data_IF_185774512396
#
_entry.id   IF_185774512396
#
_cell.length_a   1.000
_cell.length_b   1.000
_cell.length_c   1.000
_cell.angle_alpha   90.00
_cell.angle_beta   90.00
_cell.angle_gamma   90.00
#
_symmetry.space_group_name_H-M   'P 1'
#
loop_
_entity.id
_entity.type
_entity.pdbx_description
1 polymer ?
#
# COMPACT_ATOMS: atom_id res chain seq x y z
N UNK A 1 -3.95 17.82 -30.24
CA UNK A 1 -3.41 16.07 -29.62
C UNK A 1 -2.35 16.38 -28.69
N UNK A 2 -2.06 16.75 -27.63
CA UNK A 2 -0.44 16.99 -27.28
C UNK A 2 0.00 15.54 -26.56
N UNK A 3 0.84 15.07 -27.01
CA UNK A 3 1.54 13.56 -25.61
C UNK A 3 1.62 14.46 -25.00
N UNK A 4 1.60 14.86 -23.15
CA UNK A 4 1.87 14.56 -22.28
C UNK A 4 3.01 13.76 -21.68
N UNK A 5 4.11 14.07 -21.84
CA UNK A 5 5.14 12.99 -21.55
C UNK A 5 5.97 13.43 -19.84
N UNK A 6 5.40 12.43 -18.91
CA UNK A 6 5.72 12.68 -17.66
C UNK A 6 6.88 12.15 -17.11
N UNK A 7 7.83 12.86 -16.57
CA UNK A 7 9.03 11.76 -15.54
C UNK A 7 8.56 11.89 -14.05
N UNK A 8 8.20 10.21 -13.82
CA UNK A 8 7.89 9.62 -12.08
C UNK A 8 8.39 8.84 -11.84
N UNK A 9 8.91 8.97 -10.83
CA UNK A 9 9.11 8.34 -10.05
C UNK A 9 8.51 7.05 -9.04
N UNK A 10 8.14 5.92 -8.84
CA UNK A 10 7.45 5.25 -8.14
C UNK A 10 7.91 4.25 -6.93
N UNK A 11 7.19 4.22 -5.62
CA UNK A 11 7.62 3.77 -4.52
C UNK A 11 6.90 3.02 -3.72
N UNK A 12 6.62 1.90 -3.33
CA UNK A 12 5.95 1.24 -2.73
C UNK A 12 6.27 1.34 -1.51
N UNK A 13 4.86 2.24 -0.39
CA UNK A 13 4.48 2.81 0.52
C UNK A 13 4.27 1.73 1.67
N UNK A 14 4.93 1.54 2.78
CA UNK A 14 4.96 0.01 3.36
C UNK A 14 4.71 -1.28 3.24
N UNK A 15 5.33 -1.72 4.13
CA UNK A 15 5.56 -3.45 4.13
C UNK A 15 4.72 -4.09 3.89
N UNK A 16 2.82 -3.81 4.06
CA UNK A 16 2.03 -5.01 4.39
C UNK A 16 1.06 -4.24 3.36
N UNK A 17 0.90 -2.43 3.03
CA UNK A 17 0.02 -2.00 2.55
C UNK A 17 0.49 -1.98 1.12
N UNK A 18 0.03 -2.92 0.05
CA UNK A 18 0.12 -2.47 -1.49
C UNK A 18 -0.24 -1.44 -2.04
N UNK A 19 0.04 -0.23 -1.45
CA UNK A 19 -0.35 1.22 -1.84
C UNK A 19 0.99 2.04 -2.40
N UNK A 20 0.73 2.05 -3.75
CA UNK A 20 2.19 2.61 -4.78
C UNK A 20 1.87 4.39 -4.37
N UNK A 21 2.77 4.85 -4.00
CA UNK A 21 3.26 5.82 -4.69
C UNK A 21 4.12 6.58 -5.42
N UNK A 22 3.40 7.68 -6.34
CA UNK A 22 4.59 7.92 -7.79
C UNK A 22 4.50 9.65 -7.39
N UNK A 23 5.61 10.40 -7.61
CA UNK A 23 6.18 11.37 -7.48
C UNK A 23 6.82 12.15 -8.90
N UNK A 24 6.15 13.31 -9.12
CA UNK A 24 6.12 13.74 -10.11
C UNK A 24 6.25 15.45 -10.04
N UNK A 25 7.30 16.46 -10.56
CA UNK A 25 7.20 17.75 -10.72
C UNK A 25 5.48 18.27 -10.68
N UNK A 26 5.26 19.29 -10.26
CA UNK A 26 3.71 20.28 -10.14
C UNK A 26 4.09 20.43 -11.94
N UNK A 27 4.68 20.67 -12.52
CA UNK A 27 5.09 21.36 -13.54
C UNK A 27 5.28 20.71 -15.29
N UNK A 28 4.64 19.06 -14.48
CA UNK A 28 4.70 18.57 -15.66
C UNK A 28 3.50 18.32 -15.89
N UNK A 29 2.75 18.40 -15.05
CA UNK A 29 1.24 18.21 -14.74
C UNK A 29 0.67 19.42 -15.13
N UNK A 30 0.63 20.34 -14.90
CA UNK A 30 0.34 22.44 -14.93
C UNK A 30 1.11 22.89 -15.10
N UNK A 31 1.02 23.98 -15.74
CA UNK A 31 1.82 25.38 -15.89
C UNK A 31 1.35 26.11 -13.91
N UNK A 32 2.28 26.17 -13.56
CA UNK A 32 2.71 26.83 -12.28
C UNK A 32 3.48 28.39 -12.23
N UNK A 33 3.76 29.17 -13.56
CA UNK A 33 4.24 30.19 -13.01
C UNK A 33 3.31 31.39 -12.76
N UNK A 34 2.38 31.09 -12.67
CA UNK A 34 0.91 31.95 -12.37
C UNK A 34 0.16 31.84 -10.90
N UNK A 35 0.73 30.96 -10.01
CA UNK A 35 0.13 30.35 -9.31
C UNK A 35 0.80 30.50 -8.03
N UNK A 36 0.30 31.28 -7.02
CA UNK A 36 0.66 31.30 -5.53
C UNK A 36 0.88 30.49 -4.48
N UNK A 37 1.76 29.43 -4.53
CA UNK A 37 1.55 28.58 -4.31
C UNK A 37 2.28 27.83 -2.80
N UNK A 38 3.44 29.35 -2.68
CA UNK A 38 3.56 29.62 -1.18
C UNK A 38 2.37 29.60 -0.33
N UNK A 39 1.37 30.97 -0.90
CA UNK A 39 0.38 31.48 -0.31
C UNK A 39 -0.89 30.45 0.15
N UNK A 40 -0.48 29.48 -0.95
CA UNK A 40 -1.64 28.74 -1.04
C UNK A 40 -1.55 27.36 0.14
N UNK A 41 -0.43 26.97 -0.01
CA UNK A 41 0.28 26.10 0.83
C UNK A 41 0.55 26.66 2.63
N UNK A 42 0.70 27.95 2.86
CA UNK A 42 0.38 28.59 3.96
C UNK A 42 -1.02 28.52 4.43
N UNK A 43 -2.21 28.84 3.66
CA UNK A 43 -2.96 28.52 3.97
C UNK A 43 -3.74 27.25 4.16
N UNK A 44 -3.54 26.15 3.87
CA UNK A 44 -3.48 24.65 3.94
C UNK A 44 -4.54 24.60 2.67
N UNK A 45 -4.25 25.56 1.54
CA UNK A 45 -5.34 25.16 0.63
C UNK A 45 -5.46 23.85 -0.35
N UNK A 46 -6.01 24.12 -1.44
CA UNK A 46 -6.37 22.68 -2.50
C UNK A 46 -5.95 24.09 -3.53
N UNK A 47 -5.20 22.54 -5.15
CA UNK A 47 -5.06 23.20 -6.44
C UNK A 47 -5.97 22.17 -6.82
N UNK A 48 -7.08 22.36 -7.67
CA UNK A 48 -7.56 21.86 -9.20
C UNK A 48 -6.63 21.37 -10.07
N UNK A 49 -6.52 19.95 -10.41
CA UNK A 49 -5.41 19.59 -11.36
C UNK A 49 -6.08 19.47 -12.55
N UNK A 50 -5.34 19.66 -14.05
CA UNK A 50 -6.18 19.64 -14.98
C UNK A 50 -5.77 18.31 -15.75
N UNK A 51 -4.62 17.67 -15.20
CA UNK A 51 -4.29 16.23 -15.20
C UNK A 51 -3.83 16.10 -14.35
N UNK A 52 -3.77 14.66 -13.42
CA UNK A 52 -3.06 13.87 -12.56
C UNK A 52 -2.72 12.44 -12.89
N UNK A 53 -1.69 11.75 -12.09
CA UNK A 53 -1.70 10.24 -12.67
C UNK A 53 -2.28 9.20 -11.76
N UNK A 54 -2.52 8.26 -12.29
CA UNK A 54 -3.21 7.14 -11.92
C UNK A 54 -2.50 5.72 -11.92
N UNK A 55 -2.40 5.02 -11.27
CA UNK A 55 -1.87 3.46 -11.52
C UNK A 55 -3.22 2.70 -11.41
N UNK A 56 -2.71 1.57 -12.48
CA UNK A 56 -3.70 0.58 -12.60
C UNK A 56 -2.74 -0.70 -13.01
N UNK A 57 -3.41 -1.90 -13.34
CA UNK A 57 -2.40 -3.29 -13.30
C UNK A 57 -3.06 -3.55 -14.42
N UNK A 58 -2.18 -4.32 -15.51
CA UNK A 58 -2.71 -4.89 -17.13
C UNK A 58 -1.23 -6.26 -17.07
N UNK A 59 -2.34 -6.73 -16.81
CA UNK A 59 -1.39 -8.82 -16.42
C UNK A 59 -0.50 -8.63 -15.19
N UNK A 60 0.57 -8.68 -14.98
CA UNK A 60 1.85 -9.15 -14.09
C UNK A 60 2.74 -7.41 -14.34
N UNK A 61 2.37 -6.45 -14.60
CA UNK A 61 2.55 -5.04 -15.07
C UNK A 61 1.79 -3.64 -14.36
N UNK A 62 2.60 -3.31 -13.43
CA UNK A 62 1.58 -1.86 -13.10
C UNK A 62 2.05 -0.87 -14.38
N UNK A 63 0.75 0.27 -14.77
CA UNK A 63 0.98 0.69 -15.51
C UNK A 63 0.64 2.28 -14.79
N UNK A 64 1.14 3.29 -15.25
CA UNK A 64 1.35 4.59 -14.71
C UNK A 64 0.56 5.30 -15.95
N UNK A 65 -0.42 6.06 -15.63
CA UNK A 65 -1.38 6.82 -16.73
C UNK A 65 -1.68 8.54 -16.35
N UNK A 66 -1.36 9.07 -17.30
CA UNK A 66 -1.82 10.69 -17.08
C UNK A 66 -3.59 10.85 -17.30
N UNK A 67 -4.06 11.12 -16.74
CA UNK A 67 -5.82 11.38 -16.81
C UNK A 67 -6.33 12.49 -16.48
N UNK A 68 -7.34 13.26 -17.11
CA UNK A 68 -7.64 14.26 -17.20
C UNK A 68 -8.68 13.59 -15.51
N UNK A 69 -8.78 14.10 -14.29
CA UNK A 69 -9.53 13.91 -13.06
C UNK A 69 -10.95 14.38 -13.67
N UNK A 70 -11.42 13.70 -12.77
CA UNK A 70 -13.24 13.57 -13.53
C UNK A 70 -13.97 14.06 -11.97
N UNK A 71 -13.36 14.49 -10.75
CA UNK A 71 -13.80 14.77 -9.43
C UNK A 71 -14.74 14.11 -8.57
N UNK A 72 -14.22 12.53 -9.53
CA UNK A 72 -15.51 11.70 -8.42
C UNK A 72 -14.52 10.35 -8.40
N UNK A 73 -14.47 10.09 -9.44
CA UNK A 73 -13.51 8.51 -9.33
C UNK A 73 -12.14 9.03 -9.00
N UNK A 74 -11.60 10.10 -9.22
CA UNK A 74 -10.49 10.39 -10.06
C UNK A 74 -10.22 12.29 -9.21
N UNK A 75 -9.63 12.28 -8.17
CA UNK A 75 -9.97 13.56 -7.00
C UNK A 75 -9.52 14.66 -8.31
N UNK A 76 -9.87 15.95 -8.22
CA UNK A 76 -9.66 16.64 -9.34
C UNK A 76 -8.53 17.71 -8.24
N UNK A 77 -8.56 17.91 -7.24
CA UNK A 77 -8.05 18.64 -5.94
C UNK A 77 -7.13 18.05 -5.40
N UNK A 78 -5.79 18.67 -4.92
CA UNK A 78 -4.72 18.08 -4.48
C UNK A 78 -4.52 19.26 -3.03
N UNK A 79 -4.32 18.38 -2.29
CA UNK A 79 -4.13 19.86 -1.17
C UNK A 79 -2.37 19.88 -0.80
N UNK A 80 -2.35 21.25 -0.90
CA UNK A 80 -1.11 22.14 -0.74
C UNK A 80 -0.04 21.49 0.80
N UNK A 81 0.87 20.60 0.65
CA UNK A 81 1.40 20.49 1.77
C UNK A 81 2.95 21.43 2.22
N UNK A 82 3.41 22.29 3.14
CA UNK A 82 4.52 22.78 3.08
C UNK A 82 5.58 21.82 3.86
N UNK A 83 6.48 21.55 2.99
CA UNK A 83 7.66 20.96 3.79
C UNK A 83 8.38 21.79 4.85
N UNK A 84 8.85 21.30 5.66
CA UNK A 84 9.78 21.71 6.77
C UNK A 84 10.83 21.01 7.19
N UNK A 85 12.30 22.13 6.74
CA UNK A 85 13.37 21.96 6.99
C UNK A 85 13.59 21.43 8.78
N UNK A 86 14.14 20.21 8.79
CA UNK A 86 15.00 19.88 9.77
C UNK A 86 16.35 19.98 9.60
N UNK A 87 16.89 20.99 10.25
CA UNK A 87 18.70 21.60 10.37
C UNK A 87 19.43 20.36 10.85
N UNK A 88 19.20 19.37 11.98
CA UNK A 88 19.71 18.32 12.41
C UNK A 88 19.73 17.52 11.63
N UNK A 89 18.90 17.07 10.96
CA UNK A 89 18.63 15.93 9.96
C UNK A 89 19.42 16.45 8.75
N UNK A 90 19.45 17.45 8.44
CA UNK A 90 19.44 17.78 7.36
C UNK A 90 18.49 17.89 6.08
N UNK A 91 17.29 17.28 6.48
CA UNK A 91 16.30 16.91 5.70
C UNK A 91 15.25 17.58 5.48
N UNK A 92 14.20 17.41 4.42
CA UNK A 92 12.67 18.16 4.27
C UNK A 92 11.73 17.20 4.73
N UNK A 93 10.96 17.54 5.52
CA UNK A 93 9.61 16.75 6.55
C UNK A 93 8.53 17.09 5.83
N UNK A 94 7.63 16.69 5.83
CA UNK A 94 6.55 16.43 5.29
C UNK A 94 5.34 15.64 6.19
N UNK A 95 4.81 15.87 7.00
CA UNK A 95 3.65 14.79 7.94
C UNK A 95 2.51 15.31 7.60
N UNK A 96 1.72 13.87 7.20
CA UNK A 96 0.22 13.72 7.19
C UNK A 96 0.02 12.89 7.58
N UNK A 97 -1.53 13.09 8.26
CA UNK A 97 -2.00 12.70 9.23
C UNK A 97 -3.15 11.24 8.43
N UNK A 98 -3.46 11.49 7.40
CA UNK A 98 -4.09 10.44 6.86
C UNK A 98 -3.93 10.24 5.49
N UNK A 99 -3.59 9.18 4.92
CA UNK A 99 -2.84 7.89 5.37
C UNK A 99 -1.27 8.78 6.62
N UNK A 100 -1.56 8.57 7.67
CA UNK A 100 -0.46 8.65 8.76
C UNK A 100 1.24 8.18 8.17
N UNK A 101 1.59 9.26 7.48
CA UNK A 101 2.79 9.19 6.63
C UNK A 101 3.76 10.47 6.68
N UNK A 102 5.15 10.60 6.75
CA UNK A 102 5.80 11.27 7.04
C UNK A 102 6.96 11.08 5.40
N UNK A 103 6.78 12.19 4.31
CA UNK A 103 8.05 12.13 3.68
C UNK A 103 9.23 12.64 4.06
N UNK A 104 10.36 12.65 3.77
CA UNK A 104 11.96 12.63 3.83
C UNK A 104 12.73 12.92 2.52
N UNK A 105 12.96 14.31 2.29
CA UNK A 105 13.58 14.58 1.30
C UNK A 105 14.82 15.34 2.00
N UNK A 106 15.70 14.45 1.17
CA UNK A 106 17.73 14.87 1.19
C UNK A 106 17.77 15.85 0.13
N UNK A 107 18.15 17.12 0.60
CA UNK A 107 18.62 18.38 -0.10
C UNK A 107 19.97 17.94 -0.81
N UNK A 108 20.19 18.14 -2.14
CA UNK A 108 21.35 17.95 -3.28
C UNK A 108 22.31 18.76 -2.65
N UNK A 109 21.65 20.05 -1.83
CA UNK A 109 22.66 20.90 -1.56
C UNK A 109 21.88 21.71 0.23
N UNK A 110 22.66 21.44 1.46
CA UNK A 110 22.09 22.33 1.98
C UNK A 110 21.96 23.53 2.46
N UNK A 111 20.14 23.65 3.05
CA UNK A 111 20.20 25.15 2.68
C UNK A 111 21.21 26.26 3.80
N UNK A 112 22.21 26.86 3.32
CA UNK A 112 22.93 27.71 4.52
C UNK A 112 24.13 27.05 4.38
N UNK A 113 24.74 26.82 3.22
CA UNK A 113 26.62 26.27 2.51
C UNK A 113 26.90 27.16 2.20
N UNK A 114 27.07 28.95 1.85
CA UNK A 114 27.05 29.93 1.94
C UNK A 114 28.20 30.72 2.99
N UNK A 115 29.56 29.68 3.56
CA UNK A 115 30.33 30.63 4.37
C UNK A 115 31.39 30.43 4.18
N UNK A 116 32.14 31.38 3.58
CA UNK A 116 33.76 31.01 2.86
C UNK A 116 34.56 30.54 4.49
N UNK A 117 35.57 29.32 3.87
CA UNK A 117 36.70 28.51 4.28
C UNK A 117 36.69 29.27 5.87
N UNK A 118 36.62 28.20 6.65
CA UNK A 118 37.35 27.51 7.89
C UNK A 118 37.62 26.59 8.07
N UNK A 119 39.03 25.88 8.47
CA UNK A 119 39.16 25.10 9.01
C UNK A 119 38.92 24.16 10.46
N UNK A 120 37.92 23.36 10.51
CA UNK A 120 37.87 22.50 11.01
C UNK A 120 36.27 21.07 10.74
N UNK A 121 36.68 20.25 10.30
CA UNK A 121 35.56 18.87 10.04
C UNK A 121 35.51 18.69 11.42
N UNK A 122 34.14 18.47 11.85
CA UNK A 122 32.66 17.91 12.50
C UNK A 122 32.74 16.32 12.06
N UNK A 123 32.64 15.14 11.65
CA UNK A 123 32.88 14.09 11.37
C UNK A 123 31.42 13.88 10.55
N UNK A 124 31.51 13.16 8.84
CA UNK A 124 30.20 12.65 8.21
C UNK A 124 29.81 11.34 9.18
N UNK A 125 28.37 11.58 9.59
CA UNK A 125 27.84 10.61 9.85
C UNK A 125 27.41 10.58 8.77
N UNK A 126 27.59 8.84 8.38
CA UNK A 126 27.35 7.96 7.03
C UNK A 126 25.54 7.87 7.35
N UNK A 127 24.81 8.97 6.79
CA UNK A 127 23.38 8.30 6.52
C UNK A 127 23.46 7.59 5.33
N UNK A 128 23.77 6.35 5.46
CA UNK A 128 23.15 5.05 4.25
C UNK A 128 21.74 5.58 3.56
N UNK A 129 21.67 6.66 2.96
CA UNK A 129 20.55 6.50 2.40
C UNK A 129 20.05 5.12 1.43
N UNK A 130 18.78 4.46 2.13
CA UNK A 130 18.82 3.25 1.39
C UNK A 130 18.65 3.15 -0.36
N UNK A 131 19.50 3.03 -0.90
CA UNK A 131 19.47 3.02 -2.51
C UNK A 131 18.81 2.02 -2.84
N UNK A 132 17.26 2.71 -2.75
CA UNK A 132 16.41 2.10 -3.66
C UNK A 132 16.81 2.29 -5.20
N UNK A 133 16.98 1.39 -5.88
CA UNK A 133 16.75 1.73 -7.45
C UNK A 133 15.28 1.82 -8.19
N UNK A 134 14.60 1.98 -6.71
CA UNK A 134 12.96 1.80 -7.94
C UNK A 134 12.46 0.64 -8.86
N UNK A 135 11.63 0.77 -9.73
CA UNK A 135 11.40 -0.19 -10.80
C UNK A 135 11.59 0.78 -11.73
N UNK A 136 12.35 -0.10 -12.99
CA UNK A 136 12.45 0.74 -14.19
C UNK A 136 11.09 0.87 -15.34
N UNK A 137 11.09 1.78 -15.45
CA UNK A 137 9.62 2.34 -15.84
C UNK A 137 10.02 2.14 -17.35
N UNK A 138 9.49 1.07 -18.02
CA UNK A 138 9.52 1.70 -19.90
C UNK A 138 8.45 2.25 -20.15
N UNK A 139 8.58 3.18 -21.29
CA UNK A 139 7.34 3.72 -21.84
C UNK A 139 6.45 2.85 -22.95
N UNK A 140 5.38 2.47 -22.12
CA UNK A 140 4.58 2.03 -23.00
C UNK A 140 3.92 2.81 -23.80
N UNK A 141 3.46 2.79 -25.06
CA UNK A 141 3.18 3.34 -25.76
C UNK A 141 2.17 3.98 -25.91
N UNK A 142 1.79 5.93 -26.14
CA UNK A 142 1.17 6.05 -25.80
C UNK A 142 -0.47 5.71 -26.49
N UNK A 143 -1.64 5.21 -26.27
CA UNK A 143 -3.16 5.07 -26.72
C UNK A 143 -4.05 5.54 -25.75
N UNK A 144 -4.90 6.76 -26.36
CA UNK A 144 -5.64 7.33 -25.56
C UNK A 144 -6.80 6.89 -25.35
N UNK A 145 -7.10 5.53 -24.33
CA UNK A 145 -7.82 4.63 -23.82
C UNK A 145 -8.97 5.29 -23.28
N UNK A 146 -10.11 4.99 -23.32
CA UNK A 146 -11.04 5.67 -22.82
C UNK A 146 -11.55 4.74 -21.31
N UNK A 147 -11.61 5.66 -20.03
CA UNK A 147 -11.68 5.56 -18.86
C UNK A 147 -13.14 5.05 -18.59
N UNK A 148 -13.39 4.22 -17.64
CA UNK A 148 -12.65 3.44 -16.50
C UNK A 148 -11.79 2.39 -17.61
N UNK A 149 -10.48 2.34 -16.80
CA UNK A 149 -9.64 0.78 -17.06
C UNK A 149 -9.76 0.10 -15.60
N UNK A 150 -9.70 -0.84 -15.14
CA UNK A 150 -10.10 -1.57 -13.85
C UNK A 150 -8.77 -0.93 -12.85
N UNK A 151 -9.61 -0.96 -11.79
CA UNK A 151 -9.01 -0.94 -10.36
C UNK A 151 -8.00 1.01 -10.40
N UNK A 152 -8.93 2.18 -11.06
CA UNK A 152 -8.84 3.28 -10.57
C UNK A 152 -8.60 4.01 -8.89
N UNK A 153 -9.87 3.59 -8.06
CA UNK A 153 -10.42 3.63 -6.90
C UNK A 153 -8.85 3.67 -5.92
N UNK A 154 -9.37 4.74 -4.93
CA UNK A 154 -8.53 4.76 -3.72
C UNK A 154 -7.13 5.35 -4.23
N UNK A 155 -7.55 6.26 -5.67
CA UNK A 155 -6.73 7.38 -6.18
C UNK A 155 -6.80 8.54 -5.48
N UNK A 156 -5.74 8.77 -4.32
CA UNK A 156 -5.48 10.20 -3.85
C UNK A 156 -4.47 11.46 -4.36
N UNK A 157 -3.74 12.54 -4.08
CA UNK A 157 -3.04 13.42 -4.26
C UNK A 157 -2.74 14.42 -3.71
N UNK A 158 -1.32 14.63 -3.13
CA UNK A 158 -1.21 16.14 -2.49
C UNK A 158 0.13 16.36 -2.95
N UNK A 159 0.46 17.81 -3.15
CA UNK A 159 1.17 18.89 -3.78
C UNK A 159 2.09 19.29 -2.33
N UNK A 160 3.27 18.82 -2.22
CA UNK A 160 4.32 18.97 -1.27
C UNK A 160 5.08 20.39 -1.99
N UNK A 161 5.19 21.68 -1.06
CA UNK A 161 6.28 22.65 -1.16
C UNK A 161 7.07 22.97 -0.26
N UNK A 162 8.44 22.85 -1.08
CA UNK A 162 9.54 23.41 -0.67
C UNK A 162 9.67 24.57 -0.27
N UNK A 163 10.50 25.15 0.72
CA UNK A 163 10.87 27.03 0.82
C UNK A 163 11.52 27.08 -0.62
N UNK A 164 11.75 28.64 -0.91
CA UNK A 164 11.97 29.16 -2.31
C UNK A 164 13.66 28.43 -2.56
N UNK A 165 13.97 28.27 -1.53
CA UNK A 165 16.09 28.67 -1.65
C UNK A 165 16.01 26.87 -1.65
N UNK A 166 15.38 26.51 -1.62
CA UNK A 166 15.35 24.69 -1.53
C UNK A 166 16.12 23.93 -2.57
N UNK A 167 16.43 24.38 -3.88
CA UNK A 167 16.69 24.07 -5.18
C UNK A 167 15.58 22.92 -5.46
N UNK A 168 14.21 22.54 -4.85
CA UNK A 168 13.47 21.54 -4.83
C UNK A 168 12.11 22.07 -5.70
N UNK A 169 11.89 21.68 -6.85
CA UNK A 169 10.35 22.18 -7.01
C UNK A 169 8.82 21.55 -6.60
N UNK A 170 8.14 22.27 -6.56
CA UNK A 170 6.96 21.70 -6.06
C UNK A 170 6.81 20.24 -6.50
N UNK A 171 6.18 19.59 -5.81
CA UNK A 171 6.12 17.96 -5.72
C UNK A 171 4.43 17.45 -6.33
N UNK A 172 3.88 16.88 -7.21
CA UNK A 172 2.76 16.34 -6.90
C UNK A 172 3.31 14.49 -6.19
N UNK A 173 2.55 14.64 -5.61
CA UNK A 173 2.86 12.82 -4.84
C UNK A 173 0.90 12.43 -5.48
N UNK A 174 1.20 11.28 -6.07
CA UNK A 174 -0.57 10.51 -6.17
C UNK A 174 -0.12 8.86 -5.22
N UNK A 175 -1.01 8.75 -3.98
CA UNK A 175 -0.77 7.20 -3.90
C UNK A 175 -2.32 6.97 -4.36
N UNK A 176 -2.15 5.88 -4.31
CA UNK A 176 -2.90 4.60 -4.91
C UNK A 176 -3.10 3.64 -4.15
N UNK A 177 -4.32 3.08 -3.52
CA UNK A 177 -4.51 2.07 -2.82
C UNK A 177 -5.60 1.09 -3.18
N UNK A 178 -4.60 -0.45 -3.60
CA UNK A 178 -5.56 -1.53 -4.52
C UNK A 178 -6.79 -1.61 -3.66
N UNK A 179 -7.24 -1.52 -2.33
CA UNK A 179 -8.34 -1.60 -2.02
C UNK A 179 -9.22 -0.56 -1.93
N UNK A 180 -9.35 0.53 -2.72
CA UNK A 180 -10.15 1.73 -2.72
C UNK A 180 -10.60 2.61 -1.72
N UNK A 181 -11.72 3.26 -1.61
CA UNK A 181 -12.03 3.82 -0.75
C UNK A 181 -12.00 2.90 0.71
N UNK A 182 -11.83 3.78 1.72
CA UNK A 182 -11.98 2.88 3.22
C UNK A 182 -13.32 3.76 4.29
N UNK A 183 -14.01 3.15 4.83
CA UNK A 183 -15.02 3.64 6.13
C UNK A 183 -14.99 3.41 7.17
N UNK A 184 -13.70 2.08 7.24
CA UNK A 184 -13.31 1.66 8.68
C UNK A 184 -12.02 1.55 9.34
N UNK A 185 -11.25 2.07 10.17
CA UNK A 185 -10.14 1.58 10.61
C UNK A 185 -10.22 0.31 11.81
N UNK A 186 -9.68 -0.92 11.84
CA UNK A 186 -9.23 -2.19 12.64
C UNK A 186 -8.88 -1.37 13.83
N UNK A 187 -9.70 -1.91 15.39
CA UNK A 187 -9.01 -1.40 16.28
C UNK A 187 -7.28 -2.39 16.65
N UNK A 188 -7.53 -3.70 15.93
CA UNK A 188 -6.85 -4.79 16.38
C UNK A 188 -5.18 -4.68 15.30
N UNK A 189 -6.23 -5.09 13.88
CA UNK A 189 -4.95 -4.69 12.84
C UNK A 189 -4.45 -3.67 12.07
N UNK A 190 -5.35 -2.25 12.60
CA UNK A 190 -5.01 -1.40 12.20
C UNK A 190 -5.22 -0.91 10.47
N UNK A 191 -5.72 -1.96 9.72
CA UNK A 191 -6.06 -2.22 9.14
C UNK A 191 -7.17 -1.32 7.84
N UNK A 192 -6.93 -0.51 7.04
CA UNK A 192 -8.62 0.60 6.73
C UNK A 192 -9.01 -0.34 5.54
N UNK A 193 -10.16 -0.34 5.89
CA UNK A 193 -11.24 -1.33 5.15
C UNK A 193 -12.65 -0.84 5.32
N UNK A 194 -13.27 -1.49 4.09
CA UNK A 194 -15.00 -1.29 3.75
C UNK A 194 -15.72 -2.01 4.74
N UNK A 195 -16.43 -1.88 5.78
CA UNK A 195 -17.42 -2.63 6.71
C UNK A 195 -18.52 -3.00 5.62
N UNK A 196 -18.79 -2.60 5.08
CA UNK A 196 -19.89 -2.82 3.91
C UNK A 196 -19.82 -3.89 3.02
N UNK A 197 -18.44 -4.26 2.76
CA UNK A 197 -17.75 -5.28 1.73
C UNK A 197 -17.18 -6.43 2.49
N UNK A 198 -17.18 -6.45 4.06
CA UNK A 198 -16.36 -7.39 5.00
C UNK A 198 -17.62 -8.70 5.28
N UNK A 199 -18.75 -8.62 4.33
CA UNK A 199 -19.36 -10.22 4.85
C UNK A 199 -19.62 -10.84 6.66
N UNK A 200 -20.05 -8.77 6.94
CA UNK A 200 -21.16 -9.27 7.93
C UNK A 200 -20.20 -8.48 9.06
N UNK A 201 -21.03 -7.82 10.47
CA UNK A 201 -20.67 -7.25 11.33
C UNK A 201 -19.16 -7.81 11.96
N UNK A 202 -18.39 -6.93 13.00
CA UNK A 202 -16.70 -7.60 13.23
C UNK A 202 -17.83 -8.59 14.83
N UNK A 203 -17.07 -9.57 14.91
CA UNK A 203 -17.97 -10.05 16.01
C UNK A 203 -16.30 -10.06 16.92
N UNK A 204 -16.79 -10.39 18.41
CA UNK A 204 -15.78 -11.32 19.30
C UNK A 204 -15.73 -12.20 20.05
N UNK A 205 -14.59 -12.79 18.98
CA UNK A 205 -14.20 -14.88 18.68
C UNK A 205 -13.19 -14.94 19.94
N UNK A 206 -13.25 -16.15 20.04
CA UNK A 206 -11.63 -16.24 20.78
C UNK A 206 -11.40 -17.93 19.88
N UNK A 207 -10.17 -17.91 19.45
CA UNK A 207 -9.80 -19.08 18.83
C UNK A 207 -9.08 -20.22 19.41
N UNK A 208 -8.88 -20.02 20.56
CA UNK A 208 -8.05 -20.89 21.71
C UNK A 208 -8.38 -21.98 22.60
N UNK A 209 -9.91 -22.30 21.51
CA UNK A 209 -10.75 -22.95 22.60
C UNK A 209 -10.71 -23.84 20.79
N UNK A 210 -10.42 -23.45 19.80
CA UNK A 210 -10.63 -24.10 18.07
C UNK A 210 -10.21 -25.58 18.63
N UNK A 211 -10.82 -26.70 18.20
CA UNK A 211 -10.42 -27.90 17.30
C UNK A 211 -9.97 -28.07 15.85
N UNK A 212 -9.00 -28.37 15.45
CA UNK A 212 -8.54 -28.81 14.62
C UNK A 212 -9.78 -29.93 13.76
N UNK A 213 -10.25 -30.05 13.40
CA UNK A 213 -10.78 -31.26 12.80
C UNK A 213 -10.53 -31.31 11.18
N UNK A 214 -10.91 -32.64 10.56
CA UNK A 214 -10.22 -32.71 8.97
C UNK A 214 -11.79 -32.13 8.57
N UNK A 215 -12.26 -32.11 8.48
CA UNK A 215 -13.69 -31.41 7.64
C UNK A 215 -13.24 -29.77 7.44
N UNK A 216 -12.97 -29.12 8.71
CA UNK A 216 -12.53 -27.49 8.33
C UNK A 216 -11.32 -27.65 7.52
N UNK A 217 -10.05 -28.54 8.10
CA UNK A 217 -9.14 -28.23 7.21
C UNK A 217 -9.87 -28.53 5.34
N UNK A 218 -10.59 -28.95 5.11
CA UNK A 218 -10.86 -29.15 3.63
C UNK A 218 -11.73 -27.88 3.35
N UNK A 219 -12.45 -27.20 4.11
CA UNK A 219 -12.64 -25.99 4.05
C UNK A 219 -11.72 -24.91 4.25
N UNK A 220 -10.50 -25.08 4.81
CA UNK A 220 -9.62 -24.24 5.11
C UNK A 220 -8.58 -24.07 3.26
N UNK A 221 -8.74 -25.36 2.52
CA UNK A 221 -8.11 -25.81 1.18
C UNK A 221 -9.13 -25.07 0.53
N UNK A 222 -10.45 -25.24 0.68
CA UNK A 222 -11.51 -24.41 -0.21
C UNK A 222 -11.45 -22.82 -0.33
N UNK A 223 -10.84 -22.36 0.82
CA UNK A 223 -10.98 -20.92 0.90
C UNK A 223 -9.34 -20.21 0.35
N UNK A 224 -8.40 -20.99 0.46
CA UNK A 224 -7.04 -20.77 0.33
C UNK A 224 -6.84 -21.04 -1.32
N UNK A 225 -7.57 -21.87 -1.72
CA UNK A 225 -7.72 -22.28 -3.29
C UNK A 225 -7.70 -20.68 -4.14
N UNK A 226 -8.35 -20.21 -3.69
CA UNK A 226 -8.55 -18.73 -4.49
C UNK A 226 -7.39 -17.93 -4.77
N UNK A 227 -6.75 -18.11 -4.02
CA UNK A 227 -5.16 -17.58 -3.94
C UNK A 227 -4.19 -18.12 -5.01
N UNK A 228 -4.70 -19.22 -5.62
CA UNK A 228 -3.88 -20.56 -6.56
C UNK A 228 -2.72 -20.74 -5.53
N UNK A 229 -1.57 -21.42 -6.45
CA UNK A 229 -1.21 -22.28 -5.33
C UNK A 229 0.22 -22.16 -4.58
N UNK A 230 0.07 -21.32 -3.70
CA UNK A 230 1.23 -20.49 -2.45
C UNK A 230 1.71 -21.38 -1.71
N UNK A 231 2.93 -21.65 -1.44
CA UNK A 231 3.48 -22.66 -0.66
C UNK A 231 3.64 -22.58 0.76
N UNK A 232 3.16 -21.61 1.24
CA UNK A 232 3.18 -21.01 2.50
C UNK A 232 2.22 -21.71 3.34
N UNK A 233 0.53 -21.84 2.05
CA UNK A 233 -0.68 -22.29 2.52
C UNK A 233 -0.82 -23.28 2.51
N UNK A 234 0.03 -23.81 1.58
CA UNK A 234 0.51 -25.52 1.34
C UNK A 234 0.98 -26.48 2.68
N UNK A 235 1.65 -25.98 3.21
CA UNK A 235 2.19 -25.77 4.24
C UNK A 235 1.45 -25.94 5.66
N UNK A 236 0.83 -24.66 5.47
CA UNK A 236 -0.37 -25.12 6.77
C UNK A 236 -1.16 -25.86 6.66
N UNK A 237 -1.59 -26.20 5.80
CA UNK A 237 -3.00 -26.72 5.13
C UNK A 237 -2.12 -28.73 5.51
N UNK A 238 -0.94 -28.84 4.69
CA UNK A 238 -0.67 -30.02 5.62
C UNK A 238 -0.65 -30.12 6.95
N UNK A 239 0.41 -29.03 8.01
CA UNK A 239 0.37 -28.87 8.77
C UNK A 239 -0.75 -29.26 9.90
N UNK A 240 -1.75 -29.02 9.41
CA UNK A 240 -3.46 -28.87 9.90
C UNK A 240 -4.17 -30.26 9.59
N UNK A 241 -3.84 -31.21 9.13
CA UNK A 241 -4.36 -32.50 8.76
C UNK A 241 -3.20 -32.81 9.46
N UNK A 242 -2.32 -33.21 9.39
CA UNK A 242 -1.56 -33.52 10.61
C UNK A 242 -1.66 -33.47 12.51
N UNK A 243 -2.27 -32.13 12.19
CA UNK A 243 -2.88 -32.28 13.65
C UNK A 243 -3.95 -32.85 13.91
N UNK A 244 -5.06 -32.63 12.47
CA UNK A 244 -6.12 -33.60 12.88
C UNK A 244 -6.56 -35.03 13.07
N UNK A 245 -5.24 -35.89 12.33
CA UNK A 245 -4.86 -37.19 12.20
C UNK A 245 -4.27 -37.46 14.05
N UNK A 246 -4.05 -36.18 14.41
CA UNK A 246 -3.24 -36.48 15.93
C UNK A 246 -1.68 -36.58 16.21
N UNK A 247 -1.03 -36.22 14.39
CA UNK A 247 0.52 -36.55 14.36
C UNK A 247 1.02 -35.67 14.41
N UNK A 248 0.60 -34.28 14.54
CA UNK A 248 1.49 -33.34 15.27
C UNK A 248 0.44 -32.93 16.43
N UNK A 249 1.61 -31.76 17.67
CA UNK A 249 0.66 -31.13 18.63
C UNK A 249 0.17 -30.07 17.95
N UNK A 250 -0.69 -29.57 18.32
CA UNK A 250 -1.66 -28.24 17.97
C UNK A 250 -0.89 -26.89 18.83
N UNK A 251 -0.03 -26.05 18.23
CA UNK A 251 0.02 -24.70 18.36
C UNK A 251 -1.19 -22.94 18.78
N UNK A 252 -0.70 -22.54 19.12
CA UNK A 252 -1.47 -20.81 18.85
C UNK A 252 -1.57 -20.90 17.45
N UNK A 253 -0.94 -20.77 16.77
CA UNK A 253 -0.51 -20.72 15.10
C UNK A 253 -1.25 -20.84 14.13
N UNK A 254 -1.33 -22.65 14.53
CA UNK A 254 -2.73 -23.51 13.94
C UNK A 254 -3.67 -23.03 14.43
N UNK A 255 -4.06 -22.93 15.47
CA UNK A 255 -5.62 -22.61 15.92
C UNK A 255 -5.52 -20.96 15.30
N UNK A 256 -5.04 -20.26 15.33
CA UNK A 256 -5.20 -18.77 14.78
C UNK A 256 -5.95 -18.87 13.04
N UNK A 257 -4.80 -19.55 12.44
CA UNK A 257 -4.71 -19.95 11.22
C UNK A 257 -6.44 -20.70 10.87
N UNK A 258 -6.47 -21.77 11.27
CA UNK A 258 -7.61 -22.78 10.84
C UNK A 258 -8.86 -21.61 11.49
N UNK A 259 -8.99 -20.73 12.71
CA UNK A 259 -10.32 -20.39 12.72
C UNK A 259 -10.41 -19.14 11.87
N UNK A 260 -9.32 -18.49 11.76
CA UNK A 260 -8.89 -17.31 10.73
C UNK A 260 -9.37 -17.34 9.05
N UNK A 261 -8.94 -18.27 8.48
CA UNK A 261 -9.27 -18.77 7.03
C UNK A 261 -10.83 -19.57 7.43
N UNK A 262 -11.56 -19.89 8.63
CA UNK A 262 -12.73 -20.57 8.10
C UNK A 262 -13.79 -19.38 7.89
N UNK A 263 -13.24 -18.33 9.03
CA UNK A 263 -14.25 -17.36 9.28
C UNK A 263 -14.20 -16.26 7.89
N UNK A 264 -13.14 -16.26 7.82
CA UNK A 264 -12.80 -15.28 6.16
C UNK A 264 -13.60 -15.97 5.16
N UNK A 265 -13.48 -17.54 5.00
CA UNK A 265 -14.51 -18.04 4.23
C UNK A 265 -15.79 -18.02 4.72
N UNK A 266 -16.60 -17.84 5.77
CA UNK A 266 -17.85 -17.39 5.81
C UNK A 266 -18.14 -16.10 5.37
N UNK A 267 -17.59 -14.96 5.78
CA UNK A 267 -17.46 -13.45 4.84
C UNK A 267 -17.66 -13.68 3.57
N UNK A 268 -16.81 -14.34 2.97
CA UNK A 268 -16.87 -14.49 1.60
C UNK A 268 -18.26 -14.94 0.77
N UNK A 269 -19.06 -16.46 1.59
CA UNK A 269 -19.90 -16.43 1.37
C UNK A 269 -21.24 -15.44 1.65
N UNK A 270 -21.36 -14.75 2.97
CA UNK A 270 -22.14 -13.89 3.29
C UNK A 270 -22.13 -13.23 1.95
N UNK A 271 -21.34 -12.71 1.92
CA UNK A 271 -21.44 -11.69 0.61
C UNK A 271 -21.43 -12.31 -1.22
N UNK A 272 -21.91 -13.44 -1.17
CA UNK A 272 -22.02 -14.20 -2.49
C UNK A 272 -21.00 -14.83 -3.27
N UNK A 273 -19.71 -14.45 -2.53
CA UNK A 273 -18.57 -14.89 -3.21
C UNK A 273 -18.60 -16.52 -3.41
N UNK A 274 -18.46 -17.29 -4.68
CA UNK A 274 -18.54 -18.59 -4.74
C UNK A 274 -17.18 -19.00 -3.92
N UNK A 275 -17.05 -20.45 -3.26
CA UNK A 275 -16.11 -21.01 -3.20
C UNK A 275 -15.17 -21.32 -4.28
N UNK A 276 -13.45 -21.16 -3.65
CA UNK A 276 -12.39 -21.04 -4.66
C UNK A 276 -12.32 -20.25 -6.26
N UNK A 277 -13.37 -19.18 -5.80
CA UNK A 277 -13.24 -18.11 -6.64
C UNK A 277 -12.55 -16.75 -6.24
N UNK A 278 -12.06 -16.29 -6.71
CA UNK A 278 -11.12 -15.17 -6.78
C UNK A 278 -12.39 -13.24 -7.04
N UNK A 279 -12.98 -12.85 -6.03
CA UNK A 279 -13.89 -11.85 -6.34
C UNK A 279 -12.88 -10.86 -7.27
N UNK A 280 -11.93 -11.31 -7.91
CA UNK A 280 -11.16 -9.86 -8.67
C UNK A 280 -11.55 -8.54 -7.98
N UNK A 281 -11.60 -8.33 -6.93
CA UNK A 281 -11.97 -6.90 -6.42
C UNK A 281 -11.16 -7.48 -5.12
N UNK A 282 -9.87 -6.70 -4.86
CA UNK A 282 -8.95 -6.14 -4.12
C UNK A 282 -9.45 -5.85 -2.40
N UNK A 283 -10.87 -4.78 -2.87
CA UNK A 283 -11.39 -4.62 -1.56
C UNK A 283 -12.50 -5.45 -0.63
N UNK A 284 -13.28 -6.31 -1.33
CA UNK A 284 -13.69 -7.36 -1.08
C UNK A 284 -12.61 -8.11 0.02
N UNK A 285 -11.45 -8.60 -0.57
CA UNK A 285 -10.41 -9.17 0.16
C UNK A 285 -10.27 -8.39 1.26
N UNK A 286 -9.47 -7.15 1.39
CA UNK A 286 -8.55 -6.76 2.40
C UNK A 286 -10.07 -6.40 3.28
N UNK A 287 -11.41 -6.28 2.74
CA UNK A 287 -12.36 -5.79 4.06
C UNK A 287 -12.70 -7.32 5.10
N UNK A 288 -12.78 -8.54 4.23
CA UNK A 288 -13.11 -9.92 4.52
C UNK A 288 -12.10 -9.98 5.56
N UNK A 289 -10.58 -9.84 5.16
CA UNK A 289 -9.08 -10.16 5.61
C UNK A 289 -9.34 -9.38 7.22
N UNK A 290 -9.55 -8.14 7.01
CA UNK A 290 -9.50 -7.33 8.50
C UNK A 290 -10.49 -7.14 9.10
N UNK A 291 -11.71 -7.78 8.68
CA UNK A 291 -12.64 -7.90 9.70
C UNK A 291 -12.89 -9.23 10.43
N UNK A 292 -11.68 -9.94 9.77
CA UNK A 292 -11.35 -11.29 10.38
C UNK A 292 -10.30 -11.23 11.56
N UNK A 293 -9.70 -10.10 11.54
CA UNK A 293 -8.40 -9.82 11.95
C UNK A 293 -9.08 -9.62 13.28
N UNK A 294 -9.86 -8.35 13.47
CA UNK A 294 -10.74 -7.77 14.47
C UNK A 294 -11.60 -8.80 15.25
N UNK A 295 -12.25 -9.88 14.11
CA UNK A 295 -13.01 -10.62 15.09
C UNK A 295 -12.14 -11.93 16.00
N UNK A 296 -11.30 -11.80 15.99
CA UNK A 296 -9.97 -12.62 16.90
C UNK A 296 -9.18 -11.86 17.71
N UNK A 297 -9.55 -10.41 16.96
CA UNK A 297 -8.58 -9.44 17.93
C UNK A 297 -6.71 -9.56 17.69
N UNK A 298 -6.67 -9.95 16.49
CA UNK A 298 -5.38 -10.32 15.90
C UNK A 298 -4.68 -8.90 15.22
N UNK A 299 -3.29 -8.86 15.19
CA UNK A 299 -2.71 -7.36 14.19
C UNK A 299 -2.17 -8.32 12.72
N UNK A 300 -1.87 -7.54 11.94
CA UNK A 300 -1.55 -7.60 10.65
C UNK A 300 -0.01 -8.21 10.33
N UNK A 301 0.35 -8.82 11.54
CA UNK A 301 1.42 -9.59 11.58
C UNK A 301 1.48 -10.67 10.99
N UNK A 302 2.13 -11.19 9.76
CA UNK A 302 2.26 -12.19 9.16
C UNK A 302 2.35 -13.73 10.27
N UNK A 303 3.38 -13.29 11.01
CA UNK A 303 3.25 -14.61 12.01
C UNK A 303 2.26 -14.72 13.17
N UNK A 304 1.64 -14.18 13.38
CA UNK A 304 0.16 -14.84 14.10
C UNK A 304 -0.68 -15.70 13.37
N UNK A 305 -0.21 -16.32 12.22
CA UNK A 305 -1.19 -16.74 10.99
C UNK A 305 -0.45 -18.06 10.69
N UNK A 306 1.15 -17.66 10.20
CA UNK A 306 1.73 -18.58 9.32
C UNK A 306 2.97 -18.86 10.51
N UNK A 307 3.75 -20.07 10.40
CA UNK A 307 4.62 -21.11 11.08
C UNK A 307 5.79 -20.35 10.02
N UNK A 308 6.82 -20.08 10.88
CA UNK A 308 8.65 -20.07 10.77
C UNK A 308 8.26 -20.47 9.15
N UNK A 309 7.95 -22.14 9.24
CA UNK A 309 8.43 -22.87 8.26
C UNK A 309 7.59 -22.40 6.56
N UNK A 310 6.59 -21.61 7.49
CA UNK A 310 5.40 -21.48 5.85
C UNK A 310 6.07 -20.37 5.38
N UNK A 311 6.37 -19.41 6.21
CA UNK A 311 6.98 -18.23 6.17
C UNK A 311 8.34 -18.57 4.85
N UNK A 312 9.09 -19.18 5.54
CA UNK A 312 10.33 -20.01 4.63
C UNK A 312 10.10 -20.36 3.51
N UNK A 313 8.98 -20.99 3.50
CA UNK A 313 8.51 -21.85 2.33
C UNK A 313 8.15 -20.68 1.01
N UNK A 314 7.32 -19.69 1.39
CA UNK A 314 6.86 -18.35 0.52
C UNK A 314 8.20 -17.57 0.09
N UNK A 315 9.17 -17.24 1.27
CA UNK A 315 10.17 -16.99 0.44
C UNK A 315 10.94 -17.52 -0.34
N UNK A 316 11.43 -18.76 -0.23
CA UNK A 316 11.71 -19.62 -1.66
C UNK A 316 11.03 -19.43 -3.04
N UNK A 317 9.65 -19.49 -2.54
CA UNK A 317 8.93 -19.51 -3.42
C UNK A 317 9.01 -18.06 -4.53
N UNK A 318 9.16 -17.15 -4.09
CA UNK A 318 9.45 -15.62 -4.54
C UNK A 318 11.00 -16.25 -5.23
N UNK A 319 11.62 -16.46 -4.43
CA UNK A 319 13.61 -16.16 -5.06
C UNK A 319 13.23 -17.38 -6.34
N UNK A 320 12.63 -18.78 -6.63
CA UNK A 320 12.00 -19.19 -7.69
C UNK A 320 11.81 -18.33 -9.01
N UNK A 321 10.44 -17.80 -8.79
CA UNK A 321 9.73 -17.20 -9.42
C UNK A 321 10.25 -15.81 -9.98
N UNK A 322 11.01 -15.39 -9.30
CA UNK A 322 11.64 -13.49 -9.12
C UNK A 322 13.28 -13.48 -9.40
N UNK A 323 13.84 -14.56 -8.85
CA UNK A 323 15.28 -14.67 -8.56
C UNK A 323 16.08 -13.66 -7.98
N UNK A 324 15.37 -13.45 -7.21
CA UNK A 324 15.92 -12.60 -6.24
C UNK A 324 17.15 -13.37 -5.45
#
# INVERSE_FOLDING_TARGET
>A
MVGVFVVAAAVIVGKNERSLSITTPLSDVMPIENLDIQGISAAGGVIELPYTLVTDRVGDKARVSVVKPDGHVVPSTAKVLAAKFDAAQNVFTVKMDSPSCTFTFTPMAPPGGDIPSSTTMPGELPVENPKYEGVSLEPVVIEAERLPSHQIEGTQSIILVFPKDSGLPPLLVVFSSPYGETDTTGEHSKRKYLARKAGGPVEKLDWRSAEIQIEGVELVRIHTARFGDTADNAVMIERLAAIAEGRLEVTDVDRRYYTHELRELQRYRNLGVADGVDPKDDAIWNSAHAATLEDYQLSDDPSLLYTREAEEAALKQMEQEYGL
#
